data_IF_035091904509
#
_entry.id   IF_035091904509
#
_cell.length_a   1.000
_cell.length_b   1.000
_cell.length_c   1.000
_cell.angle_alpha   90.00
_cell.angle_beta   90.00
_cell.angle_gamma   90.00
#
_symmetry.space_group_name_H-M   'P 1'
#
loop_
_entity.id
_entity.type
_entity.pdbx_description
1 polymer ?
#
# COMPACT_ATOMS: atom_id res chain seq x y z
N UNK A 1 9.77 -13.12 18.97
CA UNK A 1 8.77 -12.73 18.02
C UNK A 1 8.88 -12.92 16.40
N UNK A 2 7.63 -13.18 16.20
CA UNK A 2 7.93 -13.80 14.43
C UNK A 2 6.85 -12.51 13.23
N UNK A 3 6.06 -12.01 13.89
CA UNK A 3 5.08 -11.01 13.41
C UNK A 3 4.96 -9.94 14.13
N UNK A 4 5.30 -8.23 13.30
CA UNK A 4 4.33 -7.13 14.03
C UNK A 4 3.32 -6.81 12.55
N UNK A 5 2.14 -6.57 13.02
CA UNK A 5 1.15 -6.10 12.57
C UNK A 5 0.58 -4.37 12.91
N UNK A 6 0.98 -3.77 11.75
CA UNK A 6 1.19 -2.74 11.57
C UNK A 6 -0.11 -1.83 10.99
N UNK A 7 -1.07 -1.12 11.52
CA UNK A 7 -2.35 -0.56 11.13
C UNK A 7 -2.62 0.78 11.26
N UNK A 8 -2.62 1.74 10.00
CA UNK A 8 -2.79 3.01 10.36
C UNK A 8 -4.20 3.25 9.89
N UNK A 9 -5.21 3.66 10.99
CA UNK A 9 -6.02 4.14 11.02
C UNK A 9 -6.44 5.66 10.66
N UNK A 10 -7.27 6.41 10.03
CA UNK A 10 -8.06 7.09 10.00
C UNK A 10 -9.17 7.37 9.71
N UNK A 11 -10.39 7.31 10.27
CA UNK A 11 -11.93 7.61 10.55
C UNK A 11 -12.44 6.58 9.60
N UNK A 12 -12.25 5.45 9.68
CA UNK A 12 -12.81 4.24 9.83
C UNK A 12 -13.07 3.21 10.67
N UNK A 13 -13.26 3.75 11.64
CA UNK A 13 -13.50 2.45 12.73
C UNK A 13 -14.48 1.38 12.96
N UNK A 14 -15.64 1.25 11.50
CA UNK A 14 -16.16 0.02 11.34
C UNK A 14 -15.26 -1.04 10.31
N UNK A 15 -14.52 -0.48 9.68
CA UNK A 15 -13.53 -1.29 8.74
C UNK A 15 -12.76 -1.78 9.50
N UNK A 16 -12.15 -1.19 10.51
CA UNK A 16 -10.95 -1.03 11.72
C UNK A 16 -11.25 -2.02 12.67
N UNK A 17 -12.68 -2.63 12.88
CA UNK A 17 -13.12 -3.75 14.02
C UNK A 17 -13.03 -5.10 13.06
N UNK A 18 -13.29 -5.07 11.85
CA UNK A 18 -13.66 -6.55 11.18
C UNK A 18 -12.02 -6.74 10.60
N UNK A 19 -11.53 -5.84 10.41
CA UNK A 19 -9.92 -6.09 10.13
C UNK A 19 -9.31 -6.67 11.42
N UNK A 20 -9.22 -6.06 12.55
CA UNK A 20 -8.62 -6.42 13.95
C UNK A 20 -9.49 -7.73 14.19
N UNK A 21 -10.58 -8.30 13.96
CA UNK A 21 -10.89 -9.34 14.33
C UNK A 21 -10.40 -10.29 13.28
N UNK A 22 -10.08 -10.67 12.12
CA UNK A 22 -9.73 -11.49 11.43
C UNK A 22 -8.00 -11.32 11.56
N UNK A 23 -7.45 -10.09 11.77
CA UNK A 23 -6.33 -10.18 12.67
C UNK A 23 -5.80 -11.50 13.78
N UNK A 24 -7.54 -11.06 14.81
CA UNK A 24 -6.80 -11.71 15.61
C UNK A 24 -7.17 -13.53 15.44
N UNK A 25 -7.55 -13.72 14.44
CA UNK A 25 -8.31 -14.97 14.07
C UNK A 25 -6.95 -15.73 12.82
N UNK A 26 -6.14 -14.62 12.38
CA UNK A 26 -4.95 -15.26 11.86
C UNK A 26 -3.36 -15.27 12.45
N UNK A 27 -3.60 -14.35 13.85
CA UNK A 27 -2.34 -14.52 14.65
C UNK A 27 -2.67 -15.73 15.58
N UNK A 28 -3.50 -16.78 15.20
CA UNK A 28 -4.06 -17.58 16.66
C UNK A 28 -2.56 -18.56 16.35
N UNK A 29 -2.19 -19.20 17.77
CA UNK A 29 -0.34 -19.99 17.42
C UNK A 29 0.69 -18.90 16.22
N UNK A 30 0.98 -17.51 16.34
CA UNK A 30 2.08 -17.06 15.95
C UNK A 30 2.40 -16.32 17.07
N UNK A 31 3.77 -16.25 17.68
CA UNK A 31 3.85 -15.19 18.43
C UNK A 31 4.33 -14.10 17.63
N UNK A 32 2.77 -12.73 17.41
CA UNK A 32 2.64 -11.61 17.25
C UNK A 32 2.28 -10.63 17.93
N UNK A 33 2.85 -9.28 17.51
CA UNK A 33 2.14 -8.86 18.33
C UNK A 33 1.59 -7.19 16.91
N UNK A 34 1.01 -6.71 17.59
CA UNK A 34 -0.45 -5.62 16.76
C UNK A 34 0.06 -4.15 17.45
N UNK A 35 0.10 -3.32 16.25
CA UNK A 35 0.23 -1.61 16.78
C UNK A 35 -0.40 -1.25 15.69
N UNK A 36 -1.40 -0.18 16.26
CA UNK A 36 -2.65 0.44 15.58
C UNK A 36 -2.36 1.94 15.98
N UNK A 37 -2.05 2.57 14.87
CA UNK A 37 -1.85 3.92 14.85
C UNK A 37 -2.99 4.61 14.67
N UNK A 38 -3.59 5.56 15.33
CA UNK A 38 -4.31 6.32 14.57
C UNK A 38 -4.39 7.96 14.42
N UNK A 39 -4.17 8.33 13.17
CA UNK A 39 -3.73 9.38 12.92
C UNK A 39 -5.14 10.74 13.17
N UNK A 40 -5.10 10.90 14.49
CA UNK A 40 -6.52 11.94 14.65
C UNK A 40 -7.68 11.46 14.20
N UNK A 41 -8.33 10.69 14.31
CA UNK A 41 -9.71 9.92 14.12
C UNK A 41 -10.71 10.82 14.99
N UNK A 42 -12.01 11.38 14.16
CA UNK A 42 -12.85 11.79 14.91
C UNK A 42 -13.99 11.19 15.14
N UNK A 43 -14.26 9.67 14.97
CA UNK A 43 -15.23 8.70 14.49
C UNK A 43 -15.01 7.82 15.91
N UNK A 44 -14.43 8.65 16.78
CA UNK A 44 -14.38 7.73 18.24
C UNK A 44 -13.19 6.04 18.14
N UNK A 45 -12.39 6.12 16.74
CA UNK A 45 -12.03 4.87 17.00
C UNK A 45 -10.81 4.89 17.85
N UNK A 46 -10.48 5.72 18.34
CA UNK A 46 -9.23 5.35 19.51
C UNK A 46 -9.87 5.12 21.06
N UNK A 47 -11.22 5.15 21.45
CA UNK A 47 -11.74 4.92 22.40
C UNK A 47 -12.67 3.62 22.53
N UNK A 48 -13.10 2.93 21.32
CA UNK A 48 -13.42 1.65 20.53
C UNK A 48 -11.96 1.06 20.75
N UNK A 49 -11.31 1.13 20.38
CA UNK A 49 -10.19 0.36 19.72
C UNK A 49 -9.65 -0.36 21.80
N UNK A 50 -9.34 0.95 22.43
CA UNK A 50 -8.99 0.66 23.77
C UNK A 50 -10.25 -0.57 25.16
N UNK A 51 -11.33 -0.03 24.52
CA UNK A 51 -12.51 -1.07 24.94
C UNK A 51 -12.22 -2.26 24.32
N UNK A 52 -12.27 -2.59 23.24
CA UNK A 52 -12.56 -3.41 22.25
C UNK A 52 -11.68 -4.63 21.67
N UNK A 53 -10.47 -3.97 21.82
CA UNK A 53 -9.03 -4.71 21.01
C UNK A 53 -7.83 -4.53 22.16
N UNK A 54 -7.79 -4.23 23.57
CA UNK A 54 -6.96 -4.01 24.45
C UNK A 54 -5.56 -4.96 24.40
N UNK A 55 -5.69 -6.10 23.80
CA UNK A 55 -4.72 -6.61 23.06
C UNK A 55 -3.78 -5.90 21.76
N UNK A 56 -4.20 -4.92 21.48
CA UNK A 56 -3.08 -4.31 20.16
C UNK A 56 -2.91 -3.04 21.27
N UNK A 57 -1.24 -2.40 20.77
CA UNK A 57 -1.03 -1.38 21.50
C UNK A 57 -1.64 -0.08 20.09
N UNK A 58 -2.28 0.47 20.84
CA UNK A 58 -2.42 1.93 20.37
C UNK A 58 -1.77 3.28 20.71
N UNK A 59 -1.20 3.49 19.48
CA UNK A 59 -0.47 4.89 19.42
C UNK A 59 -1.34 6.13 18.63
N UNK A 60 -2.08 7.15 19.47
CA UNK A 60 -2.90 8.04 19.38
C UNK A 60 -1.98 9.66 18.90
N UNK A 61 -1.97 9.82 17.64
CA UNK A 61 -1.74 10.91 17.10
C UNK A 61 -2.57 12.10 17.60
N UNK A 62 -1.97 12.99 17.47
CA UNK A 62 -2.68 14.55 17.48
C UNK A 62 -3.03 15.35 16.13
N UNK A 63 -2.64 14.94 15.32
CA UNK A 63 -2.80 15.43 13.96
C UNK A 63 -2.50 14.41 12.95
N UNK A 64 -3.11 14.43 11.73
CA UNK A 64 -2.85 13.75 10.66
C UNK A 64 -1.61 13.56 10.08
N UNK A 65 -0.51 13.11 10.44
CA UNK A 65 1.03 13.36 10.01
C UNK A 65 1.43 12.20 8.88
N UNK A 66 0.49 11.49 8.00
CA UNK A 66 0.77 11.04 6.40
C UNK A 66 0.50 9.43 7.07
N UNK A 67 0.74 8.73 6.27
CA UNK A 67 0.51 7.16 6.10
C UNK A 67 2.31 6.59 6.29
N UNK A 68 2.99 6.80 5.68
CA UNK A 68 4.80 6.46 5.83
C UNK A 68 5.04 6.78 7.27
N UNK A 69 5.28 8.20 7.34
CA UNK A 69 5.13 8.42 9.12
C UNK A 69 4.66 7.94 10.42
N UNK A 70 3.34 7.75 9.87
CA UNK A 70 2.72 6.79 10.72
C UNK A 70 3.04 5.56 11.08
N UNK A 71 3.18 4.73 9.72
CA UNK A 71 3.77 3.32 10.05
C UNK A 71 4.98 3.25 10.65
N UNK A 72 6.39 4.32 10.47
CA UNK A 72 7.24 4.21 10.55
C UNK A 72 7.04 4.75 12.05
N UNK A 73 6.17 5.16 12.79
CA UNK A 73 6.13 5.27 14.02
C UNK A 73 6.24 3.95 14.82
N UNK A 74 5.47 2.91 14.68
CA UNK A 74 4.96 1.23 14.89
C UNK A 74 6.56 0.50 14.29
N UNK A 75 6.97 0.76 13.14
CA UNK A 75 8.10 -0.26 12.76
C UNK A 75 9.46 0.25 13.88
N UNK A 76 9.54 1.41 14.00
CA UNK A 76 10.80 1.62 15.24
C UNK A 76 10.54 0.73 16.36
N UNK A 77 9.38 0.37 16.82
CA UNK A 77 8.78 -0.52 18.21
C UNK A 77 8.37 -1.73 18.20
N UNK A 78 8.52 -2.11 17.04
CA UNK A 78 8.58 -3.60 16.16
C UNK A 78 9.26 -4.28 16.67
N UNK A 79 9.36 -5.13 17.39
CA UNK A 79 10.23 -6.62 17.60
C UNK A 79 9.86 -7.75 16.60
N UNK A 80 8.90 -8.13 16.04
CA UNK A 80 8.39 -8.93 14.68
C UNK A 80 9.94 -9.46 13.69
N UNK A 81 10.24 -10.75 13.51
CA UNK A 81 10.97 -10.84 12.13
C UNK A 81 10.73 -9.83 10.99
N UNK A 82 9.26 -10.14 10.87
CA UNK A 82 8.85 -9.72 9.63
C UNK A 82 7.59 -8.89 10.01
N UNK A 83 7.46 -7.57 9.39
CA UNK A 83 6.50 -6.60 9.44
C UNK A 83 5.84 -6.56 8.72
N UNK A 84 4.61 -7.06 8.89
CA UNK A 84 3.20 -6.42 7.96
C UNK A 84 2.48 -5.34 8.15
N UNK A 85 2.90 -4.31 7.16
CA UNK A 85 1.76 -3.16 6.79
C UNK A 85 0.49 -3.53 6.27
N UNK A 86 -0.40 -3.05 6.91
CA UNK A 86 -2.10 -3.78 6.91
C UNK A 86 -3.37 -2.56 6.57
N UNK A 87 -4.16 -2.40 5.38
CA UNK A 87 -4.57 -1.04 5.62
C UNK A 87 -5.78 -1.80 6.60
N UNK A 88 -6.47 -0.75 6.86
CA UNK A 88 -7.58 -1.05 8.35
C UNK A 88 -9.28 -1.41 7.23
N UNK A 89 -9.00 -1.22 6.16
CA UNK A 89 -10.32 -1.26 5.37
C UNK A 89 -10.08 -2.77 4.99
N UNK A 90 -9.33 -4.04 5.39
CA UNK A 90 -9.10 -5.06 4.54
C UNK A 90 -9.68 -6.35 5.75
N UNK A 91 -9.71 -7.48 5.13
CA UNK A 91 -9.87 -8.54 5.82
C UNK A 91 -9.10 -9.78 5.49
N UNK A 92 -8.27 -10.56 6.59
CA UNK A 92 -7.43 -11.52 6.32
C UNK A 92 -7.66 -12.92 6.44
N UNK A 93 -7.36 -14.07 5.81
CA UNK A 93 -7.71 -15.16 5.83
C UNK A 93 -7.53 -15.81 6.78
N UNK A 94 -7.73 -16.65 7.70
CA UNK A 94 -7.70 -17.54 9.11
C UNK A 94 -6.08 -17.77 8.99
N UNK A 95 -5.56 -18.13 7.81
CA UNK A 95 -4.70 -19.16 7.09
C UNK A 95 -3.17 -18.22 7.29
N UNK A 96 -3.53 -16.67 6.48
CA UNK A 96 -2.63 -16.12 5.86
C UNK A 96 -1.30 -15.61 5.92
N UNK A 97 -1.42 -15.59 7.76
CA UNK A 97 -0.27 -14.96 7.98
C UNK A 97 0.84 -16.39 8.10
N UNK A 98 0.36 -17.38 8.74
CA UNK A 98 0.84 -18.77 8.91
C UNK A 98 1.70 -18.77 7.38
N UNK A 99 0.94 -19.20 6.42
CA UNK A 99 1.21 -19.20 4.80
C UNK A 99 2.51 -18.17 4.50
N UNK A 100 2.25 -16.98 4.97
CA UNK A 100 2.96 -15.88 4.40
C UNK A 100 4.63 -16.06 5.04
N UNK A 101 4.86 -16.00 6.25
CA UNK A 101 5.79 -16.55 7.14
C UNK A 101 6.40 -17.86 6.30
N UNK A 102 5.49 -18.72 6.28
CA UNK A 102 6.37 -20.22 6.06
C UNK A 102 6.69 -19.98 4.39
N UNK A 103 6.43 -19.48 3.36
CA UNK A 103 6.85 -18.71 2.28
C UNK A 103 8.00 -17.92 2.75
N UNK A 104 7.95 -17.31 3.71
CA UNK A 104 9.09 -15.89 3.87
C UNK A 104 10.14 -16.40 4.13
N UNK A 105 10.08 -18.22 5.16
CA UNK A 105 11.06 -18.48 5.49
C UNK A 105 11.54 -19.43 4.76
N UNK A 106 11.41 -20.01 3.44
CA UNK A 106 11.38 -20.30 2.40
C UNK A 106 12.28 -19.77 1.17
N UNK A 107 11.93 -18.62 1.29
CA UNK A 107 12.51 -18.02 0.00
C UNK A 107 13.86 -16.44 0.91
N UNK A 108 14.83 -17.08 1.57
CA UNK A 108 15.97 -16.03 2.35
C UNK A 108 16.15 -15.00 1.16
N UNK A 109 15.83 -15.03 -0.17
CA UNK A 109 16.32 -13.78 -1.03
C UNK A 109 15.14 -12.90 -0.90
N UNK A 110 13.60 -13.46 -0.53
CA UNK A 110 12.53 -12.54 -0.27
C UNK A 110 12.58 -11.35 0.29
N UNK A 111 12.60 -10.02 0.00
CA UNK A 111 12.79 -8.93 1.10
C UNK A 111 11.56 -8.34 1.13
N UNK A 112 10.22 -8.53 0.57
CA UNK A 112 8.94 -8.33 0.69
C UNK A 112 8.18 -9.59 -0.39
N UNK A 113 6.96 -9.32 0.74
CA UNK A 113 5.73 -10.11 -0.03
C UNK A 113 4.36 -9.67 -0.08
N UNK A 114 3.68 -9.80 -0.98
CA UNK A 114 2.17 -9.32 -0.87
C UNK A 114 1.72 -10.60 -1.44
N UNK A 115 0.21 -10.63 -0.99
CA UNK A 115 -0.65 -11.50 -1.59
C UNK A 115 -2.13 -10.96 -2.94
N UNK A 116 -2.63 -11.66 -2.66
CA UNK A 116 -3.39 -12.07 -3.63
C UNK A 116 -4.93 -10.95 -3.30
N UNK A 117 -5.26 -10.18 -3.68
CA UNK A 117 -6.63 -8.79 -3.56
C UNK A 117 -7.48 -9.53 -4.06
N UNK A 118 -8.85 -9.31 -3.47
CA UNK A 118 -10.30 -9.38 -3.74
C UNK A 118 -10.73 -8.10 -3.54
N UNK A 119 -11.90 -7.52 -3.74
CA UNK A 119 -12.54 -6.63 -3.73
C UNK A 119 -13.98 -7.71 -2.36
N UNK A 120 -14.88 -6.43 -2.22
CA UNK A 120 -15.93 -6.97 -1.43
C UNK A 120 -16.83 -7.84 -2.54
N UNK A 121 -16.87 -7.69 -3.42
CA UNK A 121 -17.83 -8.90 -4.48
C UNK A 121 -16.89 -10.10 -4.71
N UNK A 122 -15.37 -10.34 -4.26
CA UNK A 122 -14.69 -11.69 -4.36
C UNK A 122 -14.33 -11.31 -5.95
N UNK A 123 -14.25 -10.24 -6.34
CA UNK A 123 -13.20 -10.00 -8.24
C UNK A 123 -11.82 -9.53 -7.82
N UNK A 124 -11.30 -9.96 -8.09
CA UNK A 124 -9.51 -9.84 -8.25
C UNK A 124 -9.35 -8.70 -8.78
N UNK A 125 -8.32 -8.09 -7.82
CA UNK A 125 -7.73 -6.44 -7.62
C UNK A 125 -6.50 -6.34 -8.28
N UNK A 126 -6.22 -5.71 -9.46
CA UNK A 126 -4.94 -5.74 -10.78
C UNK A 126 -3.98 -5.08 -9.98
N UNK A 127 -4.21 -4.83 -8.61
CA UNK A 127 -2.88 -3.56 -7.82
C UNK A 127 -2.26 -4.82 -6.72
N UNK A 128 -2.53 -5.96 -6.94
CA UNK A 128 -2.06 -7.09 -6.09
C UNK A 128 -0.50 -7.35 -6.50
N UNK A 129 -0.86 -6.83 -7.91
CA UNK A 129 1.24 -7.45 -8.61
C UNK A 129 0.89 -6.37 -9.81
N UNK A 130 2.02 -5.39 -9.50
CA UNK A 130 2.60 -4.28 -9.90
C UNK A 130 3.61 -4.15 -10.58
N UNK A 131 4.03 -3.84 -11.65
CA UNK A 131 5.47 -3.30 -12.35
C UNK A 131 6.07 -1.90 -11.90
N UNK A 132 7.16 -1.48 -11.98
CA UNK A 132 8.10 -0.03 -11.95
C UNK A 132 6.81 0.54 -12.70
N UNK A 133 6.55 1.79 -12.01
CA UNK A 133 5.58 2.84 -12.66
C UNK A 133 7.37 3.93 -13.36
N UNK A 134 7.20 3.56 -14.41
CA UNK A 134 8.13 3.99 -15.83
C UNK A 134 7.22 5.00 -16.53
N UNK A 135 8.03 6.00 -17.49
CA UNK A 135 7.19 7.16 -17.90
C UNK A 135 5.99 6.45 -18.60
N UNK A 136 6.22 5.37 -19.48
CA UNK A 136 5.71 4.71 -20.74
C UNK A 136 4.84 3.51 -19.99
N UNK A 137 4.82 3.05 -19.09
CA UNK A 137 3.77 2.67 -18.16
C UNK A 137 3.07 3.49 -17.53
N UNK A 138 2.80 4.37 -16.37
CA UNK A 138 2.20 5.46 -16.40
C UNK A 138 1.33 6.22 -17.26
N UNK A 139 1.86 6.38 -18.74
CA UNK A 139 1.39 6.63 -19.62
C UNK A 139 0.11 5.57 -20.40
N UNK A 140 0.54 4.55 -20.36
CA UNK A 140 -0.72 3.06 -20.50
C UNK A 140 -1.64 3.65 -19.76
N UNK A 141 -1.35 3.54 -18.20
CA UNK A 141 -2.32 2.96 -16.87
C UNK A 141 -2.71 4.74 -17.18
N UNK A 142 -2.82 5.54 -16.99
CA UNK A 142 -3.67 6.68 -17.08
C UNK A 142 -4.53 6.92 -18.08
N UNK A 143 -3.71 6.82 -19.33
CA UNK A 143 -5.15 6.75 -20.60
C UNK A 143 -5.58 5.76 -21.05
N UNK A 144 -5.35 4.51 -19.85
CA UNK A 144 -6.44 3.06 -20.15
C UNK A 144 -6.00 2.07 -21.02
N UNK A 145 -4.61 2.63 -22.08
CA UNK A 145 -4.26 1.68 -23.02
C UNK A 145 -4.32 0.45 -22.28
N UNK A 146 -3.81 -0.19 -21.03
CA UNK A 146 -3.80 -1.56 -21.09
C UNK A 146 -4.65 -2.33 -20.65
N UNK A 147 -5.96 -1.44 -21.30
CA UNK A 147 -7.70 -2.61 -21.62
C UNK A 147 -7.47 -2.82 -22.73
N UNK A 148 -6.87 -1.99 -23.69
CA UNK A 148 -6.87 -2.55 -25.07
C UNK A 148 -6.59 -3.99 -25.19
N UNK A 149 -5.19 -4.35 -24.10
CA UNK A 149 -4.46 -5.67 -24.06
C UNK A 149 -4.25 -5.82 -23.07
N UNK A 150 -5.05 -6.41 -22.21
CA UNK A 150 -4.84 -6.86 -20.65
C UNK A 150 -3.74 -7.71 -20.33
N UNK A 151 -3.10 -9.01 -21.35
CA UNK A 151 -2.41 -9.80 -21.29
C UNK A 151 -1.04 -9.44 -22.11
N UNK A 152 -0.66 -7.87 -22.15
CA UNK A 152 0.40 -7.28 -23.17
C UNK A 152 2.09 -6.81 -21.74
N UNK A 153 2.24 -7.83 -22.02
CA UNK A 153 3.78 -6.87 -21.30
C UNK A 153 4.20 -5.96 -21.67
N UNK A 154 3.83 -5.27 -22.83
CA UNK A 154 4.45 -3.84 -22.98
C UNK A 154 3.03 -2.93 -22.28
N UNK A 155 1.73 -2.92 -22.94
CA UNK A 155 0.55 -2.43 -22.82
C UNK A 155 0.50 -2.21 -21.11
N UNK A 156 0.43 -2.95 -20.83
CA UNK A 156 -0.33 -3.94 -19.11
C UNK A 156 0.89 -3.89 -18.00
N UNK A 157 2.14 -3.66 -18.74
CA UNK A 157 3.19 -4.02 -17.89
C UNK A 157 3.10 -3.41 -16.35
N UNK A 158 2.41 -1.96 -16.21
CA UNK A 158 2.19 -1.77 -14.56
C UNK A 158 1.08 -2.43 -13.97
N UNK A 159 0.29 -3.33 -14.52
CA UNK A 159 -0.85 -4.42 -13.40
C UNK A 159 0.03 -5.78 -14.30
N UNK A 160 1.25 -6.08 -14.44
CA UNK A 160 1.74 -6.99 -15.09
C UNK A 160 0.79 -8.07 -15.39
N UNK A 161 0.01 -8.04 -16.57
CA UNK A 161 -1.36 -8.45 -16.82
C UNK A 161 -0.72 -9.47 -17.65
N UNK A 162 0.28 -9.66 -18.23
CA UNK A 162 0.90 -11.72 -18.95
C UNK A 162 0.74 -12.56 -17.57
N UNK A 163 1.42 -11.42 -16.28
CA UNK A 163 1.11 -12.88 -15.44
C UNK A 163 0.32 -13.18 -14.50
N UNK A 164 -0.34 -14.69 -14.65
CA UNK A 164 -1.41 -15.18 -13.67
C UNK A 164 -1.46 -14.81 -12.53
N UNK A 165 -3.13 -14.90 -12.14
CA UNK A 165 -3.69 -14.32 -10.92
C UNK A 165 -3.04 -15.21 -9.69
N UNK A 166 -2.84 -16.56 -10.39
CA UNK A 166 -2.93 -17.57 -9.65
C UNK A 166 -1.84 -18.76 -9.06
N UNK A 167 -0.78 -17.75 -9.58
CA UNK A 167 0.74 -18.25 -9.46
C UNK A 167 1.81 -17.78 -9.06
N UNK A 168 2.19 -18.07 -8.11
CA UNK A 168 3.23 -17.46 -7.14
C UNK A 168 4.01 -17.11 -8.32
N UNK A 169 4.68 -15.61 -8.28
CA UNK A 169 5.41 -15.31 -9.16
C UNK A 169 6.36 -13.59 -8.41
N UNK A 170 7.90 -13.80 -8.83
CA UNK A 170 8.52 -12.37 -8.88
C UNK A 170 7.52 -10.94 -9.48
N UNK A 171 7.10 -9.70 -8.49
CA UNK A 171 7.16 -8.89 -8.78
C UNK A 171 8.06 -8.14 -8.32
N UNK A 172 7.92 -6.62 -9.33
CA UNK A 172 8.18 -5.47 -8.88
C UNK A 172 8.18 -4.58 -7.83
N UNK A 173 6.87 -4.14 -7.48
CA UNK A 173 6.06 -3.28 -6.51
C UNK A 173 5.06 -3.92 -5.89
N UNK A 174 5.03 -4.09 -4.35
CA UNK A 174 3.99 -4.50 -3.37
C UNK A 174 2.68 -3.81 -3.81
N UNK A 175 1.86 -3.91 -2.66
CA UNK A 175 0.92 -3.05 -2.90
C UNK A 175 0.51 -2.80 -0.95
N UNK A 176 0.63 -1.56 -0.60
CA UNK A 176 0.75 -1.27 0.51
C UNK A 176 -0.76 -1.36 1.63
N UNK A 177 -1.34 -2.24 0.46
CA UNK A 177 -2.91 -2.36 1.39
C UNK A 177 -2.17 -3.92 2.20
N UNK A 178 -1.58 -5.24 1.95
CA UNK A 178 -1.13 -5.94 2.55
C UNK A 178 0.24 -6.24 2.46
N UNK A 179 1.25 -5.41 2.75
CA UNK A 179 3.09 -5.78 2.34
C UNK A 179 3.57 -6.46 3.76
N UNK A 180 3.86 -7.47 3.21
CA UNK A 180 5.35 -8.08 4.27
C UNK A 180 6.26 -8.06 4.33
N UNK A 181 7.29 -7.28 4.89
CA UNK A 181 8.48 -6.64 5.08
C UNK A 181 9.69 -7.81 5.91
N UNK A 182 10.58 -8.32 5.23
CA UNK A 182 11.72 -8.97 6.55
C UNK A 182 12.37 -7.88 7.25
N UNK A 183 12.31 -7.56 8.68
CA UNK A 183 12.98 -6.58 9.22
C UNK A 183 14.22 -6.18 8.53
N UNK A 184 15.21 -7.60 8.54
CA UNK A 184 16.59 -6.70 8.41
C UNK A 184 16.35 -6.17 7.18
N UNK A 185 15.75 -6.83 6.07
CA UNK A 185 16.07 -5.48 5.06
C UNK A 185 15.55 -4.26 5.17
N UNK A 186 15.01 -4.22 6.26
CA UNK A 186 14.53 -2.95 6.45
C UNK A 186 15.89 -1.96 6.71
N UNK A 187 15.91 -2.63 8.17
CA UNK A 187 17.48 -2.45 9.00
C UNK A 187 18.55 -1.84 7.98
N UNK A 188 18.09 -2.52 6.26
CA UNK A 188 19.45 -2.09 5.63
C UNK A 188 19.10 -1.34 4.73
N UNK A 189 18.30 -0.77 4.33
CA UNK A 189 17.39 -0.45 2.88
C UNK A 189 16.33 1.20 4.02
N UNK A 190 16.54 1.25 5.42
CA UNK A 190 16.17 2.53 5.69
C UNK A 190 14.14 1.86 5.90
N UNK A 191 13.59 2.88 6.79
CA UNK A 191 12.59 3.17 6.92
C UNK A 191 10.94 3.98 5.71
N UNK A 192 10.17 3.51 5.83
CA UNK A 192 9.40 4.26 4.71
C UNK A 192 9.54 5.87 4.98
N UNK A 193 9.85 6.53 3.06
CA UNK A 193 10.23 7.81 3.53
C UNK A 193 9.43 8.56 3.30
N UNK A 194 9.12 9.32 4.30
CA UNK A 194 8.42 10.81 5.71
C UNK A 194 8.17 11.04 4.60
N UNK A 195 8.44 11.58 3.23
CA UNK A 195 8.22 12.58 1.98
C UNK A 195 6.52 12.10 1.60
N UNK A 196 6.55 10.77 1.51
CA UNK A 196 5.27 10.52 0.95
C UNK A 196 4.00 10.53 2.32
N UNK A 197 3.02 12.09 1.87
CA UNK A 197 2.50 11.51 2.94
C UNK A 197 1.12 10.83 2.97
N UNK A 198 0.92 10.37 1.63
CA UNK A 198 -0.51 9.11 1.38
C UNK A 198 -0.48 8.93 -0.46
N UNK A 199 0.52 7.71 -0.35
CA UNK A 199 0.45 6.72 -1.65
C UNK A 199 2.37 7.32 -2.16
N UNK A 200 2.61 6.23 -2.94
CA UNK A 200 3.92 6.18 -3.42
C UNK A 200 4.80 5.25 -2.55
N UNK A 201 4.51 5.48 -1.55
CA UNK A 201 5.70 5.10 -0.21
C UNK A 201 5.48 3.52 0.02
N UNK A 202 4.68 2.69 -1.17
CA UNK A 202 4.81 0.89 -1.50
C UNK A 202 5.67 1.19 -2.94
N UNK A 203 5.67 1.61 -3.99
CA UNK A 203 6.48 1.58 -4.50
C UNK A 203 7.85 2.23 -4.39
N UNK A 204 8.25 2.79 -3.58
CA UNK A 204 9.11 3.55 -2.80
C UNK A 204 10.19 2.31 -2.22
N UNK A 205 9.57 1.80 -0.74
CA UNK A 205 10.07 0.84 -0.43
C UNK A 205 10.16 -0.18 -1.45
N UNK A 206 9.13 -1.18 -2.37
CA UNK A 206 9.48 -1.95 -3.07
C UNK A 206 10.53 -1.59 -4.03
N UNK A 207 11.17 -0.78 -4.74
CA UNK A 207 12.03 -0.26 -5.05
C UNK A 207 13.13 -0.49 -4.96
N UNK A 208 13.77 0.32 -3.53
CA UNK A 208 14.49 -0.17 -2.17
C UNK A 208 15.08 -1.19 -1.98
N UNK A 209 14.09 -2.48 -1.89
CA UNK A 209 14.11 -3.70 -1.83
C UNK A 209 14.87 -4.30 -3.05
N UNK A 210 14.42 -3.71 -4.34
CA UNK A 210 14.96 -4.75 -5.14
C UNK A 210 16.25 -4.21 -5.77
N UNK A 211 16.91 -2.60 -5.24
CA UNK A 211 17.60 -2.05 -5.18
C UNK A 211 18.97 -2.67 -4.47
N UNK A 212 18.74 -3.08 -3.28
CA UNK A 212 19.25 -3.70 -2.53
C UNK A 212 19.77 -5.79 -2.51
N UNK A 213 19.31 -6.28 -3.81
CA UNK A 213 19.20 -7.33 -4.56
C UNK A 213 18.18 -8.36 -3.75
N UNK A 214 17.56 -7.96 -2.47
CA UNK A 214 16.34 -8.79 -2.47
C UNK A 214 14.95 -8.44 -3.83
N UNK A 215 14.35 -10.18 -3.32
CA UNK A 215 13.13 -9.82 -4.71
C UNK A 215 12.09 -9.76 -3.81
N UNK A 216 10.39 -9.46 -4.26
CA UNK A 216 9.48 -8.99 -4.06
C UNK A 216 8.76 -10.05 -4.56
N UNK A 217 7.65 -10.58 -4.15
CA UNK A 217 6.90 -11.31 -4.39
C UNK A 217 5.54 -11.67 -4.39
N UNK A 218 4.88 -12.16 -5.39
CA UNK A 218 3.50 -11.92 -4.99
C UNK A 218 2.91 -13.66 -5.04
N UNK A 219 2.22 -13.83 -3.61
CA UNK A 219 1.69 -15.00 -3.19
C UNK A 219 0.65 -15.11 -3.46
N UNK A 220 -0.07 -15.81 -4.21
CA UNK A 220 -1.87 -15.92 -4.48
C UNK A 220 -2.40 -17.19 -3.76
N UNK A 221 -1.36 -17.84 -2.59
CA UNK A 221 -2.10 -19.23 -1.94
C UNK A 221 -2.90 -18.29 -0.99
N UNK A 222 -2.81 -17.42 -0.49
CA UNK A 222 -4.05 -17.16 0.53
C UNK A 222 -4.34 -15.62 0.05
N UNK A 223 -5.05 -14.72 0.15
CA UNK A 223 -6.20 -13.62 -0.22
C UNK A 223 -6.29 -12.95 1.26
N UNK A 224 -6.06 -11.33 0.71
CA UNK A 224 -6.75 -10.61 1.09
C UNK A 224 -8.19 -9.89 0.70
N UNK A 225 -9.28 -9.59 1.35
CA UNK A 225 -10.88 -8.49 1.11
C UNK A 225 -10.01 -7.44 1.42
N UNK A 226 -10.16 -6.77 0.35
CA UNK A 226 -10.09 -5.20 0.38
C UNK A 226 -11.52 -3.81 -0.08
N UNK A 227 -11.71 -3.74 1.17
CA UNK A 227 -13.09 -2.27 0.72
C UNK A 227 -12.69 -0.94 0.44
N UNK A 228 -11.66 -0.96 -0.28
CA UNK A 228 -11.28 -0.01 -1.20
C UNK A 228 -11.73 1.58 -1.06
N UNK A 229 -10.70 2.51 -0.54
CA UNK A 229 -11.58 4.07 -0.48
C UNK A 229 -12.70 4.09 0.59
N UNK A 230 -12.78 3.51 1.21
CA UNK A 230 -13.36 3.79 2.75
C UNK A 230 -12.72 5.14 2.95
N UNK A 231 -11.03 4.78 3.49
CA UNK A 231 -10.50 5.96 4.35
C UNK A 231 -10.61 7.66 3.22
N UNK A 232 -10.42 7.47 2.31
CA UNK A 232 -10.13 8.25 1.30
C UNK A 232 -11.22 8.60 0.58
N UNK A 233 -12.29 8.08 0.64
CA UNK A 233 -13.59 9.13 0.11
C UNK A 233 -14.06 10.28 0.42
N UNK A 234 -13.87 10.72 1.78
CA UNK A 234 -14.46 11.77 2.46
C UNK A 234 -13.36 12.97 2.33
N UNK A 235 -12.28 12.59 1.77
CA UNK A 235 -11.13 13.55 1.64
C UNK A 235 -10.59 13.67 -0.24
N UNK A 236 -11.19 13.20 -1.23
CA UNK A 236 -10.63 12.85 -1.99
C UNK A 236 -10.07 14.07 -3.00
N UNK A 237 -10.13 15.21 -2.79
CA UNK A 237 -9.01 16.37 -3.12
C UNK A 237 -7.94 16.33 -2.56
N UNK A 238 -8.22 16.13 -1.45
CA UNK A 238 -5.98 16.01 -0.53
C UNK A 238 -5.74 14.66 -1.18
N UNK A 239 -6.44 13.51 -1.31
CA UNK A 239 -6.07 12.51 -2.07
C UNK A 239 -5.56 12.47 -3.14
N UNK A 240 -5.83 13.28 -4.35
CA UNK A 240 -6.08 13.71 -5.48
C UNK A 240 -4.29 14.45 -5.73
N UNK A 241 -4.18 15.66 -4.77
CA UNK A 241 -3.15 16.12 -4.82
C UNK A 241 -2.05 15.16 -4.09
N UNK A 242 -2.40 14.36 -3.41
CA UNK A 242 -1.16 14.01 -2.48
C UNK A 242 -0.39 12.72 -3.46
N UNK A 243 -1.97 11.96 -4.19
CA UNK A 243 -1.49 10.73 -5.40
C UNK A 243 -0.49 11.60 -6.65
N UNK A 244 -0.45 13.05 -6.46
CA UNK A 244 0.32 13.60 -7.73
C UNK A 244 1.55 14.34 -7.60
N UNK A 245 1.50 14.80 -5.99
CA UNK A 245 2.25 14.63 -5.48
C UNK A 245 3.33 13.41 -5.29
N UNK A 246 2.80 12.00 -4.90
CA UNK A 246 3.98 11.45 -4.62
C UNK A 246 4.83 10.58 -6.01
N UNK A 247 3.91 10.86 -7.42
CA UNK A 247 4.17 10.66 -8.05
C UNK A 247 5.33 11.34 -8.56
N UNK A 248 5.71 12.99 -8.57
CA UNK A 248 6.49 13.87 -8.63
C UNK A 248 8.25 13.19 -7.67
N UNK A 249 7.57 13.27 -6.32
CA UNK A 249 8.72 12.45 -5.56
C UNK A 249 9.56 11.38 -6.37
N UNK A 250 8.96 10.21 -6.59
CA UNK A 250 9.59 9.20 -7.31
C UNK A 250 10.20 9.49 -8.24
N UNK A 251 9.52 10.71 -9.05
CA UNK A 251 10.36 10.98 -10.09
C UNK A 251 11.26 11.86 -10.29
N UNK A 252 11.65 12.46 -9.15
CA UNK A 252 12.66 13.44 -8.95
C UNK A 252 13.36 12.63 -8.19
N UNK A 253 13.26 11.43 -7.54
CA UNK A 253 14.17 10.91 -6.83
C UNK A 253 15.08 9.48 -7.49
N UNK A 254 14.03 8.81 -8.92
CA UNK A 254 14.55 7.76 -9.60
C UNK A 254 14.71 7.97 -10.99
N UNK A 255 13.79 9.22 -11.70
CA UNK A 255 13.77 9.39 -12.92
C UNK A 255 14.56 10.21 -13.53
N UNK A 256 15.65 10.89 -12.30
CA UNK A 256 16.66 12.54 -12.74
C UNK A 256 15.50 13.48 -13.36
N UNK A 257 14.13 13.58 -12.70
CA UNK A 257 12.97 14.98 -13.23
C UNK A 257 13.53 15.63 -12.18
N UNK A 258 14.20 15.95 -11.23
CA UNK A 258 15.07 16.88 -10.53
C UNK A 258 16.01 17.90 -11.18
N UNK A 259 16.32 17.48 -12.59
CA UNK A 259 17.81 17.91 -13.41
C UNK A 259 16.55 18.65 -14.10
N UNK A 260 17.55 20.26 -14.71
CA UNK A 260 16.27 20.78 -15.90
C UNK A 260 16.78 20.21 -16.82
N UNK A 261 16.53 19.24 -17.36
CA UNK A 261 16.25 18.67 -18.75
C UNK A 261 15.18 18.77 -19.47
N UNK A 262 15.13 18.76 -20.93
CA UNK A 262 14.03 18.84 -21.71
C UNK A 262 12.58 17.52 -21.28
N UNK A 263 13.24 16.64 -20.90
CA UNK A 263 12.85 14.95 -20.77
C UNK A 263 12.23 15.62 -19.55
N UNK A 264 13.20 15.47 -18.18
CA UNK A 264 12.40 15.95 -16.83
C UNK A 264 11.21 17.01 -16.92
N UNK A 265 11.38 18.26 -17.79
CA UNK A 265 10.31 19.35 -17.76
C UNK A 265 9.11 18.25 -18.77
N UNK A 266 9.15 17.24 -19.36
CA UNK A 266 8.12 17.21 -20.02
C UNK A 266 7.33 15.88 -19.45
N UNK A 267 8.10 15.37 -18.27
CA UNK A 267 7.40 14.48 -17.09
C UNK A 267 6.38 15.14 -16.10
N UNK A 268 7.17 16.26 -15.76
CA UNK A 268 6.64 16.98 -14.86
C UNK A 268 5.44 17.51 -15.36
N UNK A 269 5.52 17.98 -16.40
CA UNK A 269 4.07 19.13 -17.61
C UNK A 269 3.05 17.61 -17.72
N UNK A 270 3.47 16.54 -17.65
CA UNK A 270 2.53 15.39 -17.83
C UNK A 270 1.73 15.32 -16.48
N UNK A 271 2.68 15.24 -15.29
CA UNK A 271 1.92 14.99 -14.09
C UNK A 271 0.92 16.34 -13.88
N UNK A 272 1.65 17.36 -13.70
CA UNK A 272 0.81 18.11 -13.54
C UNK A 272 -0.84 18.72 -14.54
N UNK A 273 -0.59 18.50 -15.72
CA UNK A 273 -1.24 18.58 -16.52
C UNK A 273 -2.66 17.31 -16.21
N UNK A 274 -2.16 16.71 -16.03
CA UNK A 274 -3.14 14.83 -14.99
C UNK A 274 -3.70 15.52 -13.96
N UNK A 275 -2.75 16.23 -13.11
CA UNK A 275 -3.27 16.89 -12.05
C UNK A 275 -4.49 17.54 -12.15
N UNK A 276 -4.56 18.69 -13.03
CA UNK A 276 -5.66 19.73 -13.53
C UNK A 276 -6.69 18.74 -13.97
N UNK A 277 -6.70 18.28 -14.69
CA UNK A 277 -8.08 17.45 -15.49
C UNK A 277 -8.43 16.44 -14.02
N UNK A 278 -7.93 15.97 -12.87
CA UNK A 278 -8.28 15.25 -12.45
C UNK A 278 -9.29 15.75 -11.34
N UNK A 279 -8.31 16.93 -10.83
CA UNK A 279 -9.57 18.16 -9.81
C UNK A 279 -10.23 18.90 -10.86
N UNK A 280 -10.58 19.11 -11.81
CA UNK A 280 -11.25 20.00 -12.70
C UNK A 280 -12.62 18.85 -12.47
N UNK A 281 -12.53 17.44 -12.82
CA UNK A 281 -13.56 15.87 -12.60
C UNK A 281 -13.85 16.16 -11.77
N UNK A 282 -13.11 16.28 -10.57
CA UNK A 282 -13.39 16.24 -9.22
C UNK A 282 -14.54 17.62 -8.91
N UNK A 283 -14.36 18.74 -8.99
CA UNK A 283 -15.09 19.94 -8.58
C UNK A 283 -16.43 19.55 -9.55
N UNK A 284 -16.34 19.32 -10.72
CA UNK A 284 -17.39 19.21 -11.26
C UNK A 284 -18.68 17.76 -11.03
N UNK A 285 -18.11 16.64 -10.85
CA UNK A 285 -18.64 15.96 -9.65
C UNK A 285 -19.43 15.85 -8.87
N UNK A 286 -18.46 16.60 -8.08
CA UNK A 286 -19.40 17.66 -6.50
C UNK A 286 -20.00 18.61 -6.82
N UNK A 287 -20.13 19.13 -7.97
CA UNK A 287 -21.12 20.15 -8.23
C UNK A 287 -22.46 19.31 -8.60
N UNK A 288 -22.05 18.42 -9.31
CA UNK A 288 -23.47 17.73 -9.78
C UNK A 288 -24.66 16.82 -8.80
N UNK A 289 -23.60 16.22 -7.60
CA UNK A 289 -23.71 15.84 -6.43
C UNK A 289 -24.36 16.35 -5.25
N UNK A 290 -24.25 17.66 -5.25
CA UNK A 290 -24.91 18.55 -4.39
C UNK A 290 -26.61 19.49 -5.20
N UNK A 291 -26.76 19.17 -6.37
CA UNK A 291 -27.99 19.35 -6.95
C UNK A 291 -29.05 17.65 -6.94
#
# INVERSE_FOLDING_TARGET
MNLSVIIVNYNVVHELAQCLESVRTALQNIDGEVFIIDNNSSDNSCEFIREKFPWATLIANNENIGFAKANNQAIRLASGEYILLLNPDTIVESDSFTKMLAFMDAHPDGGGLGVKMLDGNGKFLPESKRGIPTPFTAFCKLFGLWRLAPKSDKLNHYYLGALPNDKTAEIEILAGACMLIRKSVLDTIGLLDERYFLYGEDVDISYRILQAGYKNYYFPETHITHFKGRSTQKYKHKSIIAFYQSMEIFSDQYMGTNRHTPWALLIKCGIYIRAGFALIGYHIYKSFSKS
#
